data_IF_131226210550
#
_entry.id   IF_131226210550
#
_cell.length_a   1.000
_cell.length_b   1.000
_cell.length_c   1.000
_cell.angle_alpha   90.00
_cell.angle_beta   90.00
_cell.angle_gamma   90.00
#
_symmetry.space_group_name_H-M   'P 1'
#
loop_
_entity.id
_entity.type
_entity.pdbx_description
1 polymer ?
#
# COMPACT_ATOMS: atom_id res chain seq x y z
N UNK A 1 17.53 36.93 9.47
CA UNK A 1 16.82 35.66 10.10
C UNK A 1 15.26 35.26 9.05
N UNK A 2 15.58 34.17 8.06
CA UNK A 2 14.95 33.60 7.39
C UNK A 2 13.90 32.74 8.27
N UNK A 3 12.35 33.14 8.22
CA UNK A 3 11.10 31.54 8.58
C UNK A 3 11.52 30.90 7.29
N UNK A 4 10.75 29.61 8.15
CA UNK A 4 10.56 27.93 7.31
C UNK A 4 9.60 28.75 6.18
N UNK A 5 9.50 28.21 5.02
CA UNK A 5 9.18 28.61 3.88
C UNK A 5 7.52 28.30 4.58
N UNK A 6 6.72 29.03 4.22
CA UNK A 6 5.43 28.58 4.31
C UNK A 6 4.37 28.45 3.01
N UNK A 7 3.33 28.05 2.16
CA UNK A 7 2.64 28.54 1.39
C UNK A 7 1.11 29.21 1.90
N UNK A 8 0.98 29.66 3.11
CA UNK A 8 -0.46 29.92 3.94
C UNK A 8 0.00 30.99 4.72
N UNK A 9 1.52 31.66 5.02
CA UNK A 9 1.26 32.77 6.21
C UNK A 9 1.10 33.76 5.15
N UNK A 10 1.28 34.18 3.99
CA UNK A 10 0.88 35.39 3.22
C UNK A 10 2.77 36.10 2.98
N UNK A 11 3.76 35.11 3.18
CA UNK A 11 4.82 36.00 2.98
C UNK A 11 5.44 35.51 1.40
N UNK A 12 5.71 36.27 0.90
CA UNK A 12 6.41 36.01 0.01
C UNK A 12 7.96 35.78 -0.31
N UNK A 13 8.64 34.51 -0.96
CA UNK A 13 9.19 34.08 -0.69
C UNK A 13 10.33 35.04 -1.80
N UNK A 14 11.40 35.41 -1.59
CA UNK A 14 12.20 36.66 -2.76
C UNK A 14 13.75 35.86 -2.85
N UNK A 15 13.55 34.59 -4.05
CA UNK A 15 14.79 34.31 -4.28
C UNK A 15 15.91 34.76 -5.48
N UNK A 16 16.96 34.79 -5.47
CA UNK A 16 17.43 34.76 -6.27
C UNK A 16 18.69 33.50 -6.95
N UNK A 17 18.84 33.62 -8.65
CA UNK A 17 19.40 32.13 -8.86
C UNK A 17 20.55 33.23 -10.02
N UNK A 18 21.93 32.67 -9.43
CA UNK A 18 22.87 33.75 -10.21
C UNK A 18 23.50 32.69 -11.73
N UNK A 19 22.86 31.45 -11.53
CA UNK A 19 23.35 30.62 -12.79
C UNK A 19 22.03 30.02 -13.19
N UNK A 20 21.98 29.64 -14.63
CA UNK A 20 20.98 29.15 -15.39
C UNK A 20 21.06 27.54 -14.50
N UNK A 21 22.51 26.61 -14.61
CA UNK A 21 22.26 25.17 -14.31
C UNK A 21 21.96 25.36 -12.77
N UNK A 22 22.13 26.09 -11.54
CA UNK A 22 21.22 26.22 -10.45
C UNK A 22 19.89 26.21 -10.67
N UNK A 23 19.29 26.45 -11.40
CA UNK A 23 17.75 26.86 -11.84
C UNK A 23 17.47 24.93 -11.96
N UNK A 24 18.10 24.49 -13.12
CA UNK A 24 17.84 22.76 -13.57
C UNK A 24 18.18 21.91 -11.71
N UNK A 25 19.37 22.14 -11.70
CA UNK A 25 19.36 21.15 -9.90
C UNK A 25 18.50 21.94 -9.16
N UNK A 26 18.09 22.50 -8.93
CA UNK A 26 17.59 23.04 -7.64
C UNK A 26 16.47 21.93 -7.45
N UNK A 27 15.50 21.09 -8.12
CA UNK A 27 14.81 20.04 -7.44
C UNK A 27 15.50 18.79 -6.74
N UNK A 28 16.84 18.76 -7.72
CA UNK A 28 17.41 17.41 -7.30
C UNK A 28 18.10 17.46 -5.97
N UNK A 29 18.76 18.49 -5.74
CA UNK A 29 20.05 19.01 -4.68
C UNK A 29 19.48 20.17 -3.85
N UNK A 30 19.48 19.91 -2.54
CA UNK A 30 19.41 21.23 -1.18
C UNK A 30 20.45 22.40 -1.98
N UNK A 31 20.45 23.06 -2.87
CA UNK A 31 21.34 23.95 -3.19
C UNK A 31 20.44 25.00 -2.41
N UNK A 32 22.01 25.61 -1.69
CA UNK A 32 21.34 26.87 -1.07
C UNK A 32 20.65 27.83 -1.92
N UNK A 33 19.40 28.02 -1.73
CA UNK A 33 18.49 29.58 -2.81
C UNK A 33 19.48 30.50 -1.63
N UNK A 34 19.60 31.74 -2.68
CA UNK A 34 20.21 32.82 -2.49
C UNK A 34 19.11 33.74 -1.66
N UNK A 35 18.52 33.34 -1.11
CA UNK A 35 17.00 34.21 -0.35
C UNK A 35 17.28 35.63 0.36
N UNK A 36 16.76 36.43 -0.77
CA UNK A 36 17.13 38.00 -0.88
C UNK A 36 16.44 38.49 0.33
N UNK A 37 14.96 37.85 0.76
CA UNK A 37 13.80 38.62 1.27
C UNK A 37 12.50 37.85 1.68
N UNK A 38 12.31 38.18 2.92
CA UNK A 38 10.36 37.30 3.24
C UNK A 38 10.08 38.65 3.20
N UNK A 39 8.89 38.67 2.26
CA UNK A 39 7.99 40.25 2.82
C UNK A 39 6.79 39.67 1.87
N UNK A 40 5.99 41.10 2.74
CA UNK A 40 4.17 41.20 2.36
C UNK A 40 4.11 41.27 0.90
N UNK A 41 4.78 41.92 0.61
CA UNK A 41 4.74 43.22 -0.49
C UNK A 41 5.94 43.24 -1.35
N UNK A 42 6.00 43.07 -3.03
CA UNK A 42 7.14 43.00 -3.50
C UNK A 42 7.15 44.15 -4.69
N UNK A 43 8.07 45.23 -4.68
CA UNK A 43 8.05 46.12 -6.00
C UNK A 43 8.74 46.02 -6.94
N UNK A 44 8.78 45.68 -7.47
CA UNK A 44 9.83 45.46 -9.12
C UNK A 44 9.73 46.70 -9.88
N UNK A 45 11.10 47.09 -10.17
CA UNK A 45 11.20 48.55 -10.84
C UNK A 45 11.84 47.90 -12.59
N UNK A 46 11.71 47.70 -13.18
CA UNK A 46 12.39 47.75 -14.71
C UNK A 46 12.79 48.95 -15.09
N UNK A 47 13.73 49.30 -15.42
CA UNK A 47 14.39 50.09 -15.65
C UNK A 47 15.17 50.08 -17.38
N UNK A 48 15.59 50.81 -17.95
CA UNK A 48 16.02 50.77 -19.09
C UNK A 48 14.79 50.77 -20.83
N UNK A 49 15.26 50.75 -21.73
CA UNK A 49 14.37 50.23 -22.80
C UNK A 49 14.40 49.45 -23.50
N UNK A 50 14.78 48.15 -22.95
CA UNK A 50 14.12 46.58 -23.63
C UNK A 50 13.31 46.06 -22.48
N UNK A 51 12.56 45.15 -22.74
CA UNK A 51 11.50 44.26 -21.97
C UNK A 51 12.45 43.36 -21.05
N UNK A 52 11.99 42.76 -20.29
CA UNK A 52 12.15 41.56 -19.26
C UNK A 52 11.31 40.48 -19.43
N UNK A 53 11.98 39.47 -20.01
CA UNK A 53 10.81 37.96 -19.60
C UNK A 53 10.29 37.99 -18.43
N UNK A 54 9.16 37.52 -18.32
CA UNK A 54 8.47 37.12 -17.15
C UNK A 54 7.43 35.81 -17.13
N UNK A 55 7.38 35.18 -16.66
CA UNK A 55 6.58 33.70 -16.25
C UNK A 55 5.75 33.88 -15.21
N UNK A 56 4.44 33.79 -15.47
CA UNK A 56 3.81 33.83 -13.91
C UNK A 56 2.53 32.79 -14.67
N UNK A 57 2.51 31.29 -14.06
CA UNK A 57 1.81 30.84 -13.73
C UNK A 57 1.03 29.88 -14.97
N UNK A 58 2.50 29.82 -15.74
CA UNK A 58 2.89 29.30 -16.71
C UNK A 58 2.58 30.12 -18.10
N UNK A 59 2.09 31.10 -18.34
CA UNK A 59 2.08 32.41 -18.71
C UNK A 59 3.49 32.77 -19.20
N UNK A 60 4.22 33.42 -20.41
CA UNK A 60 4.98 34.29 -20.51
C UNK A 60 4.85 35.37 -20.97
N UNK A 61 5.45 36.31 -20.91
CA UNK A 61 5.89 37.73 -21.88
C UNK A 61 6.89 38.42 -21.48
N UNK A 62 6.70 39.34 -22.39
CA UNK A 62 8.03 40.54 -22.28
C UNK A 62 7.34 41.93 -21.45
N UNK A 63 8.10 42.12 -20.27
CA UNK A 63 7.46 43.07 -19.63
C UNK A 63 8.08 44.23 -19.68
N UNK A 64 7.32 45.41 -20.42
CA UNK A 64 8.35 46.23 -20.71
C UNK A 64 8.67 47.34 -19.52
N UNK A 65 9.83 48.07 -19.49
CA UNK A 65 9.97 49.10 -18.45
C UNK A 65 8.46 50.02 -17.75
N UNK A 66 8.98 49.35 -16.62
CA UNK A 66 7.87 49.85 -15.56
C UNK A 66 7.41 49.05 -13.98
N UNK A 67 7.05 49.22 -13.89
CA UNK A 67 6.80 48.30 -12.16
C UNK A 67 5.61 47.14 -12.09
N UNK A 68 6.82 46.22 -11.75
CA UNK A 68 5.76 44.96 -11.26
C UNK A 68 5.30 45.51 -9.64
N UNK A 69 4.16 44.88 -9.30
CA UNK A 69 3.74 44.90 -7.95
C UNK A 69 3.05 43.75 -7.35
N UNK A 70 3.53 43.13 -6.68
CA UNK A 70 3.19 41.76 -6.02
C UNK A 70 2.94 41.62 -4.73
N UNK A 71 1.19 41.36 -4.49
CA UNK A 71 0.82 41.08 -2.94
C UNK A 71 -0.22 39.93 -2.95
N UNK A 72 -0.10 39.73 -2.11
CA UNK A 72 -1.14 38.49 -1.43
C UNK A 72 -2.38 38.84 -1.43
N UNK A 73 -3.29 38.75 -2.31
CA UNK A 73 -4.51 39.21 -2.47
C UNK A 73 -5.85 38.07 -1.55
N UNK A 74 -5.61 37.13 -1.93
CA UNK A 74 -7.32 36.12 -1.90
C UNK A 74 -6.19 34.91 -1.39
N UNK A 75 -7.28 33.54 -0.70
CA UNK A 75 -6.69 32.24 -0.42
C UNK A 75 -7.61 31.23 -1.17
N UNK A 76 -6.97 30.19 -1.90
CA UNK A 76 -8.18 29.08 -1.99
C UNK A 76 -8.08 28.42 -1.50
N UNK A 77 -8.90 27.33 -0.89
CA UNK A 77 -8.54 26.27 -0.37
C UNK A 77 -8.59 25.04 -1.14
N UNK A 78 -7.20 24.32 -1.19
CA UNK A 78 -6.94 23.44 -1.59
C UNK A 78 -6.71 22.09 -1.01
N UNK A 79 -7.47 20.68 -1.61
CA UNK A 79 -7.27 19.67 -0.87
C UNK A 79 -5.90 19.21 -1.06
N UNK A 80 -5.07 19.23 0.27
CA UNK A 80 -3.83 18.99 0.67
C UNK A 80 -3.81 17.09 0.83
N UNK A 81 -2.99 16.41 0.35
CA UNK A 81 -2.53 15.08 0.87
C UNK A 81 -1.52 15.34 2.44
N UNK A 82 -2.73 14.54 3.11
CA UNK A 82 -2.20 14.49 4.70
C UNK A 82 -0.91 13.70 4.63
N UNK A 83 0.28 14.17 4.72
CA UNK A 83 1.37 13.99 4.98
C UNK A 83 1.85 12.76 6.32
N UNK A 84 0.81 13.46 7.11
CA UNK A 84 0.87 12.19 8.61
C UNK A 84 0.24 10.91 8.37
N UNK A 85 -1.10 11.28 7.40
CA UNK A 85 -1.67 10.18 7.05
C UNK A 85 -0.64 9.10 6.18
N UNK A 86 -0.76 9.45 4.76
CA UNK A 86 0.10 9.12 4.05
C UNK A 86 1.76 8.37 4.73
N UNK A 87 2.43 8.89 6.01
CA UNK A 87 3.29 8.11 7.03
C UNK A 87 3.09 7.63 7.52
N UNK A 88 2.06 7.51 8.41
CA UNK A 88 1.37 6.13 8.41
C UNK A 88 1.16 5.12 7.85
N UNK A 89 0.38 5.40 7.18
CA UNK A 89 -0.21 4.42 5.86
C UNK A 89 1.31 3.63 5.09
N UNK A 90 2.66 4.35 5.00
CA UNK A 90 3.60 4.15 4.50
C UNK A 90 4.34 3.16 5.83
N UNK A 91 4.39 3.62 6.93
CA UNK A 91 4.66 2.64 8.03
C UNK A 91 3.89 1.45 8.75
N UNK A 92 2.84 1.19 8.05
CA UNK A 92 1.82 0.06 7.97
C UNK A 92 2.43 -0.67 7.02
N UNK A 93 2.75 -0.72 5.87
CA UNK A 93 3.22 -0.96 4.53
C UNK A 93 4.45 -1.25 4.84
N UNK A 94 5.32 -0.92 5.40
CA UNK A 94 7.00 -1.27 5.59
C UNK A 94 6.93 -2.30 7.69
N UNK A 95 6.02 -1.74 8.19
CA UNK A 95 5.73 -2.80 8.91
C UNK A 95 5.18 -4.09 8.41
N UNK A 96 4.24 -4.53 8.09
CA UNK A 96 4.00 -5.28 6.79
C UNK A 96 5.15 -6.18 5.83
N UNK A 97 6.22 -5.27 5.29
CA UNK A 97 7.22 -5.62 4.86
C UNK A 97 8.43 -6.27 5.73
N UNK A 98 7.95 -5.48 6.95
CA UNK A 98 9.68 -6.18 7.88
C UNK A 98 8.28 -7.11 9.00
N UNK A 99 7.91 -7.30 9.07
CA UNK A 99 7.10 -8.63 9.93
C UNK A 99 6.84 -9.72 8.76
N UNK A 100 7.10 -9.37 7.18
CA UNK A 100 7.33 -10.83 6.52
C UNK A 100 8.88 -11.11 6.10
N UNK A 101 9.73 -10.33 7.16
CA UNK A 101 11.43 -10.38 7.33
C UNK A 101 11.75 -11.22 8.34
N UNK A 102 10.33 -11.24 9.69
CA UNK A 102 11.59 -12.18 10.86
C UNK A 102 9.76 -13.54 10.93
N UNK A 103 10.18 -14.84 10.42
CA UNK A 103 11.44 -15.37 11.06
C UNK A 103 12.18 -16.43 10.17
N UNK A 104 12.81 -15.51 9.04
CA UNK A 104 13.87 -15.61 8.29
C UNK A 104 15.34 -15.83 9.06
N UNK A 105 15.68 -16.47 10.08
CA UNK A 105 17.16 -16.77 9.98
C UNK A 105 17.45 -18.30 9.93
N UNK A 106 15.94 -19.25 10.26
CA UNK A 106 16.42 -20.63 9.40
C UNK A 106 15.97 -20.80 8.03
N UNK A 107 15.11 -20.01 7.31
CA UNK A 107 14.86 -19.97 5.99
C UNK A 107 15.93 -19.88 4.82
N UNK A 108 16.55 -18.76 5.43
CA UNK A 108 17.88 -18.17 4.23
C UNK A 108 19.07 -19.90 4.25
N UNK A 109 18.98 -20.22 5.08
CA UNK A 109 19.97 -21.23 4.86
C UNK A 109 19.03 -22.61 4.12
N UNK A 110 18.28 -22.45 3.87
CA UNK A 110 17.81 -23.72 2.97
C UNK A 110 17.73 -22.84 1.65
N UNK A 111 17.32 -21.98 1.35
CA UNK A 111 17.14 -21.32 0.16
C UNK A 111 18.63 -20.68 -0.35
N UNK A 112 19.44 -21.09 0.13
CA UNK A 112 20.86 -20.84 -0.82
C UNK A 112 21.18 -21.85 -1.68
N UNK A 113 20.15 -22.96 -1.81
CA UNK A 113 20.97 -24.14 -2.56
C UNK A 113 20.66 -25.25 -3.57
N UNK A 114 19.27 -24.42 -4.24
CA UNK A 114 18.64 -24.64 -5.10
C UNK A 114 17.87 -24.12 -5.85
N UNK A 115 18.07 -23.55 -6.83
CA UNK A 115 17.71 -22.75 -7.71
C UNK A 115 16.25 -22.99 -8.56
N UNK A 116 16.61 -24.81 -8.74
CA UNK A 116 15.50 -24.95 -9.39
C UNK A 116 14.59 -25.92 -8.29
N UNK A 117 13.38 -26.32 -8.30
CA UNK A 117 12.13 -27.47 -7.81
C UNK A 117 12.59 -28.50 -8.16
N UNK A 118 12.50 -29.65 -6.95
CA UNK A 118 13.05 -30.89 -7.74
C UNK A 118 11.82 -31.65 -8.21
N UNK A 119 11.64 -32.56 -9.17
CA UNK A 119 10.76 -32.70 -10.35
C UNK A 119 9.54 -33.34 -9.41
N UNK A 120 9.71 -33.90 -8.39
CA UNK A 120 8.63 -34.58 -7.38
C UNK A 120 7.87 -33.06 -6.72
N UNK A 121 8.86 -31.84 -6.41
CA UNK A 121 8.18 -30.90 -5.59
C UNK A 121 7.14 -30.06 -6.63
N UNK A 122 7.66 -30.23 -8.22
CA UNK A 122 7.07 -29.23 -9.46
C UNK A 122 5.97 -30.52 -9.82
N UNK A 123 5.52 -31.70 -9.63
CA UNK A 123 4.63 -32.65 -9.88
C UNK A 123 3.64 -32.47 -8.92
N UNK A 124 4.07 -32.24 -7.56
CA UNK A 124 3.08 -31.94 -6.11
C UNK A 124 2.35 -30.37 -6.26
N UNK A 125 3.09 -29.56 -6.79
CA UNK A 125 2.87 -28.33 -6.94
C UNK A 125 1.69 -28.49 -8.43
N UNK A 126 2.04 -28.94 -9.34
CA UNK A 126 1.27 -29.15 -10.14
C UNK A 126 0.02 -29.73 -10.10
N UNK A 127 -0.35 -30.80 -9.19
CA UNK A 127 -1.13 -31.66 -8.55
C UNK A 127 -2.28 -30.70 -8.02
N UNK A 128 -1.59 -29.64 -7.14
CA UNK A 128 -2.37 -29.01 -6.54
C UNK A 128 -2.99 -27.96 -7.11
N UNK A 129 -2.14 -27.06 -8.17
CA UNK A 129 -2.69 -26.48 -9.10
C UNK A 129 -4.09 -26.60 -9.74
N UNK A 130 -3.96 -27.77 -10.55
CA UNK A 130 -4.90 -28.97 -10.67
C UNK A 130 -6.35 -28.86 -10.27
N UNK A 131 -6.13 -29.05 -8.82
CA UNK A 131 -7.17 -28.94 -7.70
C UNK A 131 -7.68 -27.83 -7.65
N UNK A 132 -7.06 -26.74 -7.48
CA UNK A 132 -7.39 -25.73 -7.58
C UNK A 132 -7.86 -25.23 -8.63
N UNK A 133 -7.80 -25.37 -10.11
CA UNK A 133 -8.55 -25.01 -10.77
C UNK A 133 -10.12 -25.82 -11.29
N UNK A 134 -10.22 -26.73 -10.94
CA UNK A 134 -11.46 -27.72 -10.34
C UNK A 134 -12.43 -27.09 -9.21
N UNK A 135 -11.74 -26.79 -8.66
CA UNK A 135 -12.45 -26.01 -7.18
C UNK A 135 -13.12 -24.66 -8.12
N UNK A 136 -11.96 -23.92 -8.62
CA UNK A 136 -12.37 -22.63 -9.39
C UNK A 136 -13.69 -23.02 -10.58
N UNK A 137 -13.52 -23.28 -10.76
CA UNK A 137 -14.31 -24.24 -11.97
C UNK A 137 -15.72 -24.42 -11.74
N UNK A 138 -16.11 -25.32 -10.71
CA UNK A 138 -17.08 -25.70 -9.42
C UNK A 138 -17.89 -24.51 -8.76
N UNK A 139 -16.79 -23.69 -8.55
CA UNK A 139 -17.65 -22.08 -7.55
C UNK A 139 -18.11 -21.24 -8.79
N UNK A 140 -17.41 -21.28 -10.08
CA UNK A 140 -17.95 -20.60 -10.79
C UNK A 140 -19.19 -21.36 -11.38
N UNK A 141 -19.41 -22.52 -11.21
CA UNK A 141 -20.62 -23.49 -12.46
C UNK A 141 -21.49 -22.73 -10.88
N UNK A 142 -21.37 -22.93 -9.46
CA UNK A 142 -22.20 -22.89 -8.48
C UNK A 142 -22.63 -21.33 -8.53
N UNK A 143 -21.91 -20.44 -8.74
CA UNK A 143 -22.13 -18.96 -8.79
C UNK A 143 -22.87 -18.41 -9.47
N UNK A 144 -23.42 -19.05 -10.90
CA UNK A 144 -24.69 -19.01 -11.72
C UNK A 144 -25.79 -19.07 -11.81
N UNK A 145 -25.49 -19.86 -10.31
CA UNK A 145 -27.08 -20.11 -9.55
C UNK A 145 -27.08 -18.94 -7.72
N UNK A 146 -26.08 -19.41 -7.75
CA UNK A 146 -26.32 -18.48 -6.09
C UNK A 146 -24.87 -16.70 -6.15
N UNK A 147 -25.84 -15.95 -6.40
CA UNK A 147 -24.61 -14.93 -6.68
C UNK A 147 -24.12 -14.22 -5.55
N UNK A 148 -24.38 -15.44 -4.21
CA UNK A 148 -23.86 -15.15 -3.22
C UNK A 148 -22.49 -15.64 -3.29
N UNK A 149 -22.47 -16.39 -3.54
CA UNK A 149 -20.70 -17.37 -3.99
C UNK A 149 -19.95 -16.66 -4.44
N UNK A 150 -20.59 -15.83 -6.15
CA UNK A 150 -19.78 -14.85 -6.65
C UNK A 150 -19.19 -13.53 -6.03
N UNK A 151 -20.53 -13.42 -4.90
CA UNK A 151 -19.90 -11.79 -4.43
C UNK A 151 -18.45 -11.85 -2.86
N UNK A 152 -18.66 -13.11 -2.68
CA UNK A 152 -17.91 -13.60 -1.37
C UNK A 152 -16.29 -13.93 -1.24
N UNK A 153 -16.34 -15.28 -3.20
CA UNK A 153 -15.77 -15.54 -3.20
C UNK A 153 -14.91 -15.14 -4.64
N UNK A 154 -14.92 -13.65 -5.16
CA UNK A 154 -14.52 -13.48 -6.19
C UNK A 154 -13.25 -13.07 -6.38
N UNK A 155 -12.46 -12.49 -5.08
CA UNK A 155 -11.81 -11.76 -4.87
C UNK A 155 -10.34 -13.26 -4.56
N UNK A 156 -10.77 -14.35 -3.84
CA UNK A 156 -9.79 -15.62 -3.69
C UNK A 156 -9.67 -16.04 -5.05
N UNK A 157 -11.10 -16.26 -6.02
CA UNK A 157 -10.87 -16.91 -7.40
C UNK A 157 -10.55 -16.25 -7.71
N UNK A 158 -10.43 -14.63 -7.88
CA UNK A 158 -9.56 -14.17 -8.83
C UNK A 158 -7.88 -14.07 -8.88
N UNK A 159 -7.31 -14.21 -7.57
CA UNK A 159 -6.64 -14.05 -7.20
C UNK A 159 -5.84 -15.37 -7.60
N UNK A 160 -6.35 -16.30 -6.87
CA UNK A 160 -6.00 -17.70 -7.50
C UNK A 160 -5.48 -17.89 -9.10
N UNK A 161 -7.00 -17.83 -9.49
CA UNK A 161 -6.93 -17.73 -10.78
C UNK A 161 -5.65 -17.44 -11.74
N UNK A 162 -5.06 -15.96 -11.14
CA UNK A 162 -4.17 -15.21 -12.11
C UNK A 162 -2.58 -15.75 -11.49
N UNK A 163 -2.79 -16.31 -10.27
CA UNK A 163 -1.45 -17.08 -9.57
C UNK A 163 -1.26 -18.14 -10.56
N UNK A 164 -2.41 -18.98 -10.55
CA UNK A 164 -2.55 -20.27 -11.35
C UNK A 164 -2.15 -20.06 -13.03
N UNK A 165 -2.66 -19.22 -13.82
CA UNK A 165 -2.27 -18.70 -15.05
C UNK A 165 -0.84 -18.20 -15.04
N UNK A 166 -0.65 -17.23 -14.09
CA UNK A 166 1.08 -16.81 -14.05
C UNK A 166 2.09 -18.23 -14.11
N UNK A 167 1.46 -19.23 -13.63
CA UNK A 167 2.36 -20.71 -13.74
C UNK A 167 2.55 -21.41 -15.01
N UNK A 168 1.96 -20.76 -15.61
CA UNK A 168 1.87 -21.46 -17.25
C UNK A 168 1.72 -23.06 -17.22
N UNK A 169 0.95 -23.82 -17.29
CA UNK A 169 0.77 -25.31 -17.42
C UNK A 169 1.97 -25.74 -18.49
N UNK A 170 2.08 -25.31 -19.53
CA UNK A 170 2.88 -25.63 -20.57
C UNK A 170 3.51 -25.91 -20.80
N UNK A 171 4.54 -25.44 -20.09
CA UNK A 171 5.76 -25.02 -19.96
C UNK A 171 6.46 -25.27 -18.49
N UNK A 172 6.57 -26.81 -17.93
CA UNK A 172 7.08 -27.26 -16.43
C UNK A 172 8.76 -26.17 -16.55
N UNK A 173 9.22 -26.00 -17.31
CA UNK A 173 10.94 -25.77 -17.07
C UNK A 173 10.72 -24.05 -16.66
N UNK A 174 9.90 -23.48 -16.06
CA UNK A 174 10.06 -21.90 -15.97
C UNK A 174 9.46 -22.02 -14.26
N UNK A 175 8.92 -22.65 -13.81
CA UNK A 175 8.28 -22.54 -12.55
C UNK A 175 9.25 -22.61 -11.21
N UNK A 176 9.50 -20.94 -10.77
CA UNK A 176 10.37 -20.47 -9.73
C UNK A 176 9.88 -20.62 -8.49
N UNK A 177 10.44 -21.04 -7.33
CA UNK A 177 9.87 -21.34 -6.01
C UNK A 177 9.42 -19.51 -5.38
N UNK A 178 9.14 -18.37 -6.13
CA UNK A 178 8.63 -17.28 -5.85
C UNK A 178 7.09 -17.58 -6.50
N UNK A 179 7.38 -18.45 -7.50
CA UNK A 179 5.25 -18.48 -8.22
C UNK A 179 4.91 -19.70 -7.45
N UNK A 180 5.55 -20.55 -7.47
CA UNK A 180 5.17 -21.91 -6.25
C UNK A 180 4.88 -21.03 -5.01
N UNK A 181 5.16 -20.65 -4.37
CA UNK A 181 4.94 -19.82 -2.98
C UNK A 181 3.89 -18.98 -2.97
N UNK A 182 3.71 -18.30 -4.38
CA UNK A 182 2.30 -17.66 -4.98
C UNK A 182 1.10 -18.15 -4.89
N UNK A 183 1.41 -19.29 -5.83
CA UNK A 183 0.32 -20.59 -6.16
C UNK A 183 -0.42 -20.93 -4.46
N UNK A 184 0.50 -21.63 -3.99
CA UNK A 184 0.42 -22.34 -2.58
C UNK A 184 -0.17 -21.03 -1.41
N UNK A 185 -0.23 -19.88 -1.51
CA UNK A 185 -0.68 -18.89 -0.58
C UNK A 185 -2.14 -18.52 -1.08
N UNK A 186 -2.37 -18.45 -2.38
CA UNK A 186 -3.36 -18.21 -3.04
C UNK A 186 -4.47 -19.19 -2.84
N UNK A 187 -3.83 -20.28 -3.17
CA UNK A 187 -4.65 -21.71 -2.71
C UNK A 187 -5.33 -21.78 -1.84
N UNK A 188 -4.05 -21.90 -0.51
CA UNK A 188 -4.83 -21.84 0.65
C UNK A 188 -5.82 -20.76 1.37
N UNK A 189 -6.00 -19.12 0.76
CA UNK A 189 -6.54 -18.35 0.72
C UNK A 189 -7.89 -18.84 0.37
N UNK A 190 -8.42 -18.89 -1.26
CA UNK A 190 -9.42 -19.68 -1.83
C UNK A 190 -9.98 -21.13 -1.15
N UNK A 191 -9.21 -21.83 -0.31
CA UNK A 191 -9.54 -23.20 0.09
C UNK A 191 -10.18 -22.54 1.82
N UNK A 192 -9.40 -21.41 2.38
CA UNK A 192 -10.37 -21.03 3.40
C UNK A 192 -11.16 -20.33 3.52
N UNK A 193 -11.34 -19.62 2.73
CA UNK A 193 -12.79 -19.34 2.22
C UNK A 193 -13.90 -19.86 1.81
N UNK A 194 -13.64 -20.83 1.16
CA UNK A 194 -14.67 -21.62 0.48
C UNK A 194 -15.29 -22.03 1.73
N UNK A 195 -14.31 -22.84 2.46
CA UNK A 195 -14.71 -23.95 3.78
C UNK A 195 -15.20 -22.93 4.96
N UNK A 196 -14.61 -22.11 5.07
CA UNK A 196 -15.65 -20.85 5.81
C UNK A 196 -16.80 -20.27 5.57
N UNK A 197 -17.24 -20.17 4.09
CA UNK A 197 -18.69 -20.01 3.71
C UNK A 197 -19.31 -20.94 3.73
N UNK A 198 -18.77 -22.84 3.36
CA UNK A 198 -19.67 -24.31 3.78
C UNK A 198 -19.80 -23.83 5.34
N UNK A 199 -19.01 -23.94 6.07
CA UNK A 199 -18.77 -24.27 7.61
C UNK A 199 -19.93 -22.61 7.81
N UNK A 200 -20.09 -22.27 8.06
CA UNK A 200 -20.52 -20.50 8.27
C UNK A 200 -22.05 -20.67 8.38
N UNK A 201 -22.53 -21.54 7.64
CA UNK A 201 -24.12 -21.53 7.57
C UNK A 201 -24.56 -20.35 7.21
N UNK A 202 -24.31 -19.58 6.28
CA UNK A 202 -24.98 -18.22 5.80
C UNK A 202 -25.92 -19.05 4.70
N UNK A 203 -27.47 -19.26 4.78
CA UNK A 203 -28.16 -20.11 4.33
C UNK A 203 -28.54 -19.76 2.62
N UNK A 204 -27.06 -20.09 2.17
CA UNK A 204 -26.92 -21.24 1.43
C UNK A 204 -28.18 -22.04 1.00
N UNK A 205 -29.17 -22.27 0.34
CA UNK A 205 -29.70 -22.90 -0.09
C UNK A 205 -29.32 -23.21 -1.77
N UNK A 206 -27.88 -24.00 -1.31
CA UNK A 206 -27.41 -24.33 -2.30
C UNK A 206 -28.22 -25.94 -2.94
N UNK A 207 -28.82 -25.81 -3.98
CA UNK A 207 -29.15 -27.28 -4.09
C UNK A 207 -28.25 -28.60 -3.91
N UNK A 208 -28.84 -29.78 -3.15
CA UNK A 208 -27.54 -30.56 -3.10
C UNK A 208 -26.51 -30.90 -3.70
N UNK A 209 -26.83 -31.14 -5.13
CA UNK A 209 -26.14 -31.84 -6.03
C UNK A 209 -24.85 -30.66 -6.47
N UNK A 210 -25.11 -29.33 -5.74
CA UNK A 210 -24.15 -28.39 -6.14
C UNK A 210 -22.88 -28.34 -5.28
N UNK A 211 -23.54 -28.05 -3.61
CA UNK A 211 -22.79 -28.51 -2.53
C UNK A 211 -21.93 -29.69 -2.43
N UNK A 212 -22.09 -30.60 -2.81
CA UNK A 212 -21.34 -32.01 -2.53
C UNK A 212 -20.57 -31.78 -3.69
N UNK A 213 -20.62 -31.31 -4.94
CA UNK A 213 -19.66 -31.04 -5.72
C UNK A 213 -18.52 -29.95 -5.54
N UNK A 214 -18.76 -28.89 -4.75
CA UNK A 214 -17.57 -27.98 -4.51
C UNK A 214 -16.91 -28.34 -2.97
N UNK A 215 -18.10 -29.49 -2.53
CA UNK A 215 -17.58 -30.00 -0.82
C UNK A 215 -16.32 -31.16 -1.41
N UNK A 216 -16.92 -31.80 -2.57
CA UNK A 216 -15.64 -33.00 -2.91
C UNK A 216 -14.38 -31.98 -3.56
N UNK A 217 -14.40 -31.00 -4.40
CA UNK A 217 -13.29 -30.13 -5.19
C UNK A 217 -12.39 -29.90 -4.07
N UNK A 218 -13.37 -29.01 -2.80
CA UNK A 218 -12.18 -28.68 -1.79
C UNK A 218 -11.63 -29.43 -1.04
N UNK A 219 -11.90 -31.05 -0.82
CA UNK A 219 -11.73 -31.67 0.11
C UNK A 219 -10.41 -32.22 -1.08
N UNK A 220 -10.82 -32.13 -2.28
CA UNK A 220 -9.36 -32.62 -3.18
C UNK A 220 -8.36 -31.85 -3.24
N UNK A 221 -8.66 -29.98 -2.87
CA UNK A 221 -7.45 -29.20 -2.67
C UNK A 221 -7.10 -29.50 -1.53
N UNK A 222 -7.70 -29.53 -0.34
CA UNK A 222 -7.20 -30.08 1.37
C UNK A 222 -6.14 -31.17 1.50
N UNK A 223 -6.46 -32.29 0.85
CA UNK A 223 -5.71 -33.50 0.24
C UNK A 223 -4.35 -33.06 -0.46
N UNK A 224 -4.17 -32.18 -1.03
CA UNK A 224 -3.53 -31.58 -2.30
C UNK A 224 -2.20 -31.07 -1.12
N UNK A 225 -3.04 -29.55 -1.06
CA UNK A 225 -2.68 -28.36 0.37
C UNK A 225 -1.64 -29.65 1.69
N UNK A 226 -2.16 -30.58 2.14
CA UNK A 226 -1.68 -31.52 3.22
C UNK A 226 -0.36 -32.21 2.17
N UNK A 227 -0.24 -32.64 1.11
CA UNK A 227 0.74 -32.81 0.73
C UNK A 227 1.93 -31.80 0.59
N UNK A 228 1.18 -30.54 0.64
CA UNK A 228 2.68 -29.44 0.13
C UNK A 228 3.07 -28.99 1.49
N UNK A 229 2.23 -29.40 2.53
CA UNK A 229 3.00 -29.10 4.01
C UNK A 229 4.20 -30.60 4.18
N UNK A 230 4.30 -31.09 3.68
CA UNK A 230 5.59 -32.37 3.53
C UNK A 230 6.68 -31.77 2.71
N UNK A 231 6.58 -30.62 2.16
CA UNK A 231 7.61 -29.82 1.55
C UNK A 231 7.83 -28.93 2.64
N UNK A 232 9.36 -29.17 3.06
CA UNK A 232 9.84 -28.54 4.12
C UNK A 232 9.82 -26.78 3.84
N UNK A 233 10.01 -25.95 3.14
CA UNK A 233 10.00 -24.80 2.79
C UNK A 233 8.10 -24.49 2.39
N UNK A 234 7.50 -24.97 2.48
CA UNK A 234 6.36 -24.82 1.85
C UNK A 234 5.07 -24.60 3.63
N UNK A 235 5.90 -26.04 4.38
CA UNK A 235 5.43 -25.99 5.41
C UNK A 235 5.27 -25.12 6.52
N UNK A 236 6.35 -23.87 6.65
CA UNK A 236 6.89 -22.77 7.16
C UNK A 236 5.88 -21.23 6.36
N UNK A 237 5.35 -21.47 5.30
CA UNK A 237 4.71 -20.71 4.66
C UNK A 237 3.47 -20.72 4.59
N UNK A 238 2.82 -21.90 4.59
CA UNK A 238 1.56 -22.55 4.73
C UNK A 238 0.58 -22.35 6.36
N UNK A 239 1.71 -22.88 7.38
CA UNK A 239 1.80 -22.56 8.54
C UNK A 239 2.45 -21.51 9.44
N UNK A 240 1.89 -20.15 9.26
CA UNK A 240 2.86 -19.34 9.58
C UNK A 240 2.89 -19.06 11.69
N UNK A 241 1.71 -19.63 12.37
CA UNK A 241 0.92 -19.65 13.52
C UNK A 241 0.87 -21.04 14.70
N UNK A 242 1.79 -21.80 14.40
CA UNK A 242 1.85 -23.13 15.02
C UNK A 242 3.05 -23.79 16.02
N UNK A 243 4.45 -22.80 15.63
CA UNK A 243 5.47 -22.81 16.28
C UNK A 243 5.84 -21.63 17.27
N UNK A 244 5.33 -21.41 18.17
CA UNK A 244 4.60 -20.86 19.58
C UNK A 244 5.67 -21.93 20.76
N UNK A 245 6.64 -22.34 20.78
CA UNK A 245 7.42 -23.22 22.09
C UNK A 245 8.52 -22.03 22.52
N UNK A 246 8.61 -22.58 24.15
CA UNK A 246 8.78 -21.42 25.21
C UNK A 246 10.03 -20.61 24.93
N UNK A 247 10.41 -19.68 26.07
CA UNK A 247 11.61 -18.61 26.41
C UNK A 247 12.64 -19.34 26.54
N UNK A 248 13.73 -19.34 25.64
CA UNK A 248 15.37 -18.93 26.89
C UNK A 248 15.90 -17.68 26.58
N UNK A 249 15.93 -17.07 27.53
CA UNK A 249 16.31 -15.66 28.07
C UNK A 249 17.39 -15.31 27.01
N UNK A 250 17.36 -13.95 26.92
CA UNK A 250 18.47 -12.96 27.65
C UNK A 250 17.99 -11.72 26.89
N UNK A 251 17.72 -10.86 28.23
CA UNK A 251 17.96 -9.16 27.91
C UNK A 251 17.41 -8.47 27.13
N UNK A 252 16.70 -7.54 28.01
CA UNK A 252 16.53 -6.34 27.74
C UNK A 252 15.71 -5.53 26.66
N UNK A 253 14.78 -5.23 26.08
CA UNK A 253 14.46 -3.99 26.00
C UNK A 253 12.56 -3.56 26.35
N UNK A 254 12.66 -2.73 27.36
CA UNK A 254 11.43 -2.15 27.72
C UNK A 254 10.62 -1.57 26.17
N UNK A 255 9.56 -2.31 26.13
CA UNK A 255 8.58 -1.81 25.31
C UNK A 255 7.29 -1.53 25.96
N UNK A 256 7.48 -0.37 26.22
CA UNK A 256 5.44 0.05 26.89
C UNK A 256 4.74 -0.24 25.51
N UNK A 257 4.01 -0.61 25.50
CA UNK A 257 2.83 -0.62 24.63
C UNK A 257 1.95 0.69 25.16
N UNK A 258 2.22 1.15 23.82
CA UNK A 258 1.08 2.70 23.48
C UNK A 258 0.19 2.06 22.92
N UNK A 259 -0.88 1.79 23.76
CA UNK A 259 -2.47 1.55 23.20
C UNK A 259 -3.01 2.66 22.21
N UNK A 260 -3.49 2.06 21.27
CA UNK A 260 -3.63 3.28 20.42
C UNK A 260 -5.08 3.93 21.13
N UNK A 261 -5.43 5.05 21.29
CA UNK A 261 -6.61 6.20 21.84
C UNK A 261 -6.61 6.80 20.72
N UNK A 262 -7.49 6.68 19.99
CA UNK A 262 -7.78 7.82 19.24
C UNK A 262 -8.65 8.67 20.12
N UNK A 263 -8.12 9.90 20.00
CA UNK A 263 -8.73 10.65 21.04
C UNK A 263 -9.46 11.94 20.14
N UNK A 264 -10.99 11.81 19.57
CA UNK A 264 -11.02 12.82 18.34
C UNK A 264 -10.75 14.25 19.50
N UNK A 265 -10.13 15.28 18.65
CA UNK A 265 -9.57 16.66 18.96
C UNK A 265 -10.53 17.12 18.27
N UNK A 266 -12.07 17.47 19.04
CA UNK A 266 -12.87 18.44 18.98
C UNK A 266 -12.44 20.37 19.47
N UNK A 267 -11.99 20.45 18.31
CA UNK A 267 -11.07 22.18 18.44
C UNK A 267 -12.56 22.85 18.88
N UNK A 268 -12.69 23.05 20.54
CA UNK A 268 -13.63 23.86 21.16
C UNK A 268 -13.68 25.85 20.39
N UNK A 269 -14.22 25.89 19.97
CA UNK A 269 -14.39 27.25 19.95
C UNK A 269 -14.44 28.58 20.97
N UNK A 270 -13.22 29.60 20.81
CA UNK A 270 -13.58 30.33 22.18
C UNK A 270 -14.59 31.19 21.64
N UNK A 271 -15.52 31.02 22.12
CA UNK A 271 -16.70 32.09 22.32
C UNK A 271 -15.93 33.80 23.13
N UNK A 272 -15.90 34.44 22.48
CA UNK A 272 -15.58 35.83 22.73
C UNK A 272 -16.87 36.32 23.74
N UNK A 273 -16.37 36.94 25.02
CA UNK A 273 -17.63 37.48 25.79
C UNK A 273 -18.23 39.04 25.37
N UNK A 274 -19.24 39.07 25.43
CA UNK A 274 -20.10 40.05 24.96
C UNK A 274 -19.98 41.05 26.22
N UNK A 275 -19.82 42.60 26.29
CA UNK A 275 -19.99 43.40 26.91
C UNK A 275 -21.20 44.08 26.65
N UNK A 276 -21.93 43.62 28.02
CA UNK A 276 -23.36 44.30 28.20
C UNK A 276 -23.17 45.51 28.54
N UNK A 277 -23.14 46.32 27.77
CA UNK A 277 -23.57 47.89 28.76
C UNK A 277 -24.87 47.80 28.57
N UNK A 278 -25.90 48.14 29.58
CA UNK A 278 -26.89 48.52 29.90
C UNK A 278 -26.86 49.41 31.65
N UNK A 279 -27.48 50.97 30.99
CA UNK A 279 -27.77 51.79 31.86
C UNK A 279 -27.98 51.74 32.92
N UNK A 280 -28.13 53.14 33.77
CA UNK A 280 -29.08 54.11 33.72
C UNK A 280 -28.45 55.14 33.03
#
# INVERSE_FOLDING_TARGET
>A
IFAAPSFDDKILEVVAIFDSMQMAVSRVIKLQHHRIAQCRTVKITIFGDEGVPVQVDGEAWVQPPGIIKIVHKNRAQMLTRDRAFESTLKSWEDKQKCDSGKPVLRTHLYIQHAVDLATEEVSQMQLCSQAAEELITRICDAATIHCLLEQELAHAVNACSHALNKANPRFPESLTRDTATEIAINVKALYNETESLLVGRVPLQLESPHEERVSNALHSVEVELQKLTEIPWLYYILHPNEDAEPPMDCTKRNSRSTVFRIVPKFKKEKVQKQKTSSQP
#
